data_IF_794332243793
#
_entry.id   IF_794332243793
#
_cell.length_a   1.000
_cell.length_b   1.000
_cell.length_c   1.000
_cell.angle_alpha   90.00
_cell.angle_beta   90.00
_cell.angle_gamma   90.00
#
_symmetry.space_group_name_H-M   'P 1'
#
loop_
_entity.id
_entity.type
_entity.pdbx_description
1 polymer ?
#
# COMPACT_ATOMS: atom_id res chain seq x y z
N UNK A 1 -2.64 1.45 2.82
CA UNK A 1 -4.41 1.94 2.62
C UNK A 1 -5.24 1.29 3.51
N UNK A 2 -5.35 0.41 4.17
CA UNK A 2 -5.68 0.16 5.41
C UNK A 2 -6.26 0.54 6.41
N UNK A 3 -5.12 1.53 6.90
CA UNK A 3 -4.74 2.43 7.96
C UNK A 3 -5.84 3.49 7.27
N UNK A 4 -5.63 4.11 6.28
CA UNK A 4 -5.96 5.33 5.91
C UNK A 4 -7.49 5.23 6.05
N UNK A 5 -8.11 3.96 5.71
CA UNK A 5 -9.70 3.56 5.75
C UNK A 5 -10.08 4.39 7.08
N UNK A 6 -9.54 3.86 7.99
CA UNK A 6 -9.68 4.41 9.67
C UNK A 6 -9.47 5.43 10.19
N UNK A 7 -8.80 6.26 9.50
CA UNK A 7 -8.36 7.34 9.98
C UNK A 7 -9.10 8.57 9.15
N UNK A 8 -9.51 8.62 7.56
CA UNK A 8 -10.15 9.36 6.75
C UNK A 8 -10.97 9.75 7.61
N UNK A 9 -11.99 9.70 8.61
CA UNK A 9 -13.39 10.39 9.01
C UNK A 9 -12.56 11.05 10.14
N UNK A 10 -11.47 11.05 10.53
CA UNK A 10 -11.34 11.35 11.87
C UNK A 10 -9.87 12.88 11.52
N UNK A 11 -9.12 12.52 10.54
CA UNK A 11 -7.96 13.57 10.14
C UNK A 11 -8.34 13.94 8.56
N UNK A 12 -7.71 15.01 8.56
CA UNK A 12 -7.04 15.35 7.09
C UNK A 12 -5.93 14.61 6.26
N UNK A 13 -4.74 14.56 7.03
CA UNK A 13 -3.84 14.54 6.58
C UNK A 13 -3.18 12.85 7.97
N UNK A 14 -2.48 12.24 6.83
CA UNK A 14 -1.62 10.84 7.85
C UNK A 14 -0.17 11.09 7.60
N UNK A 15 0.60 10.96 7.95
CA UNK A 15 2.23 10.56 7.47
C UNK A 15 2.38 9.34 8.19
N UNK A 16 2.81 8.49 7.59
CA UNK A 16 3.02 7.19 7.41
C UNK A 16 4.30 6.90 6.87
N UNK A 17 4.93 5.65 7.32
CA UNK A 17 5.82 5.00 6.85
C UNK A 17 5.63 3.92 5.57
N UNK A 18 5.75 3.46 4.46
CA UNK A 18 5.42 2.11 4.23
C UNK A 18 6.73 0.88 4.79
N UNK A 19 8.00 1.17 5.12
CA UNK A 19 8.72 0.53 5.43
C UNK A 19 8.89 0.43 7.13
N UNK A 20 9.07 -0.47 7.92
CA UNK A 20 8.84 -0.38 8.85
C UNK A 20 10.59 0.66 9.25
N UNK A 21 9.88 1.73 10.37
CA UNK A 21 11.10 2.51 10.82
C UNK A 21 12.08 2.12 11.50
N UNK A 22 13.34 2.68 11.45
CA UNK A 22 13.75 2.52 12.29
C UNK A 22 14.16 2.91 13.80
N UNK A 23 14.79 1.59 14.35
CA UNK A 23 14.81 2.35 16.21
C UNK A 23 15.05 3.59 16.80
N UNK A 24 15.66 4.62 15.84
CA UNK A 24 16.43 5.38 15.65
C UNK A 24 15.42 6.96 16.09
N UNK A 25 14.42 6.42 15.66
CA UNK A 25 12.59 7.18 15.37
C UNK A 25 12.62 8.55 14.35
N UNK A 26 11.68 9.68 14.84
CA UNK A 26 12.32 10.55 14.21
C UNK A 26 12.41 11.66 14.38
N UNK A 27 13.43 12.42 13.27
CA UNK A 27 13.99 14.09 14.28
C UNK A 27 12.51 15.22 13.94
N UNK A 28 12.51 15.74 15.27
CA UNK A 28 11.64 16.90 15.48
C UNK A 28 11.88 18.32 15.37
N UNK A 29 13.22 18.33 14.40
CA UNK A 29 13.60 19.74 14.16
C UNK A 29 12.63 20.31 13.39
N UNK A 30 11.92 19.54 12.40
CA UNK A 30 10.75 20.21 11.92
C UNK A 30 9.55 21.60 13.01
N UNK A 31 10.11 21.32 14.21
CA UNK A 31 8.95 21.97 15.25
C UNK A 31 9.43 23.56 15.10
N UNK A 32 10.70 23.50 15.01
CA UNK A 32 11.50 24.73 14.27
C UNK A 32 10.65 25.94 13.41
N UNK A 33 10.25 25.27 12.74
CA UNK A 33 9.03 26.05 11.25
C UNK A 33 7.85 26.83 11.82
N UNK A 34 7.56 25.61 13.09
CA UNK A 34 6.33 26.34 13.64
C UNK A 34 6.50 27.50 14.29
N UNK A 35 5.47 28.75 13.80
CA UNK A 35 5.40 30.38 13.88
C UNK A 35 4.74 30.29 14.33
N UNK A 36 4.44 31.54 14.74
CA UNK A 36 3.04 31.98 15.61
C UNK A 36 1.60 32.14 14.57
N UNK A 37 2.21 31.89 13.07
CA UNK A 37 1.36 31.68 12.00
C UNK A 37 0.63 30.28 11.66
N UNK A 38 -0.37 29.75 11.22
CA UNK A 38 -0.94 28.27 10.82
C UNK A 38 -0.72 27.99 9.26
N UNK A 39 0.44 26.95 10.15
CA UNK A 39 1.01 26.18 8.88
C UNK A 39 -0.16 25.10 8.18
N UNK A 40 -0.50 25.26 6.56
CA UNK A 40 -1.23 24.25 6.17
C UNK A 40 -1.31 23.37 6.53
N UNK A 41 -1.88 21.67 6.23
CA UNK A 41 -1.30 21.17 7.06
C UNK A 41 -0.59 19.72 5.86
N UNK A 42 -0.50 19.96 4.47
CA UNK A 42 -0.34 19.63 3.34
C UNK A 42 1.99 19.97 3.61
N UNK A 43 1.57 21.55 4.35
CA UNK A 43 3.03 22.00 4.20
C UNK A 43 3.91 21.45 5.38
N UNK A 44 3.09 21.31 6.33
CA UNK A 44 3.40 20.67 7.76
C UNK A 44 3.77 19.18 7.33
N UNK A 45 3.39 18.66 6.40
CA UNK A 45 3.70 16.81 6.21
C UNK A 45 5.10 16.94 5.57
N UNK A 46 5.41 17.87 4.63
CA UNK A 46 6.38 18.31 3.54
C UNK A 46 7.79 19.04 4.52
N UNK A 47 7.41 19.23 5.30
CA UNK A 47 8.44 19.35 6.58
C UNK A 47 8.85 18.26 7.52
N UNK A 48 7.91 17.34 7.93
CA UNK A 48 8.39 16.42 8.70
C UNK A 48 8.92 15.36 8.28
N UNK A 49 8.83 14.70 7.04
CA UNK A 49 9.30 13.91 5.53
C UNK A 49 10.56 14.44 5.32
N UNK A 50 10.56 15.38 5.27
CA UNK A 50 12.12 15.59 4.65
C UNK A 50 13.29 15.68 6.47
N UNK A 51 12.43 16.39 7.33
CA UNK A 51 13.01 15.96 8.29
C UNK A 51 13.65 14.90 8.68
N UNK A 52 12.76 13.61 8.42
CA UNK A 52 12.82 12.50 9.01
C UNK A 52 13.96 12.02 8.01
N UNK A 53 14.16 12.10 6.24
CA UNK A 53 15.10 11.84 5.38
C UNK A 53 16.29 12.56 6.04
N UNK A 54 16.35 14.00 6.01
CA UNK A 54 17.75 14.67 6.20
C UNK A 54 18.31 14.03 7.64
N UNK A 55 17.76 13.33 8.83
CA UNK A 55 18.23 12.80 10.00
C UNK A 55 18.82 11.31 9.29
N UNK A 56 17.71 11.08 8.43
CA UNK A 56 18.16 9.22 8.52
C UNK A 56 19.37 9.72 7.49
N UNK A 57 19.57 10.83 6.31
CA UNK A 57 21.11 10.97 6.09
C UNK A 57 22.16 11.15 6.63
N UNK A 58 21.97 12.22 7.94
CA UNK A 58 23.18 11.95 9.21
C UNK A 58 23.68 11.20 9.26
N UNK A 59 22.55 10.22 10.23
CA UNK A 59 22.46 8.84 10.63
C UNK A 59 23.52 8.03 10.29
N UNK A 60 23.40 7.90 8.53
CA UNK A 60 24.13 6.74 7.71
C UNK A 60 25.42 7.69 7.52
N UNK A 61 25.34 8.78 7.58
CA UNK A 61 26.82 9.02 6.88
C UNK A 61 28.14 8.86 8.37
N UNK A 62 27.50 9.09 9.89
CA UNK A 62 28.31 9.31 10.99
C UNK A 62 28.02 7.33 11.74
N UNK A 63 27.03 6.54 10.88
CA UNK A 63 27.22 5.51 11.33
C UNK A 63 26.64 4.44 10.05
N UNK A 64 27.45 4.34 9.24
CA UNK A 64 27.25 3.68 8.27
C UNK A 64 26.40 2.10 8.47
N UNK A 65 26.72 1.79 9.54
CA UNK A 65 26.37 0.43 10.19
C UNK A 65 24.85 0.07 10.36
N UNK A 66 24.37 1.53 10.69
CA UNK A 66 22.96 1.44 10.99
C UNK A 66 21.69 1.79 9.53
N UNK A 67 22.36 2.11 8.59
CA UNK A 67 21.97 1.77 6.91
C UNK A 67 20.81 1.49 7.49
N UNK A 68 19.77 1.92 6.77
CA UNK A 68 18.01 1.62 7.07
C UNK A 68 17.27 2.07 5.29
N UNK A 69 16.57 0.82 4.69
CA UNK A 69 15.80 1.58 4.19
C UNK A 69 14.54 2.39 4.55
N UNK A 70 13.88 3.67 4.19
CA UNK A 70 13.66 4.77 4.36
C UNK A 70 12.64 5.01 3.57
N UNK A 71 11.08 5.13 4.06
CA UNK A 71 10.31 5.58 3.21
C UNK A 71 9.57 6.42 4.27
N UNK A 72 8.75 7.83 3.77
CA UNK A 72 8.07 8.29 4.89
C UNK A 72 6.84 9.29 3.38
N UNK A 73 5.38 9.52 3.79
CA UNK A 73 4.69 10.29 3.18
C UNK A 73 3.90 10.55 3.83
N UNK A 74 3.07 11.99 3.01
CA UNK A 74 2.10 12.76 3.68
C UNK A 74 0.94 12.48 2.61
N UNK A 75 -0.41 11.90 2.98
CA UNK A 75 -1.17 11.62 2.32
C UNK A 75 -2.38 12.24 2.79
N UNK A 76 -3.33 13.18 2.23
CA UNK A 76 -4.49 13.72 2.18
C UNK A 76 -5.56 12.58 2.18
N UNK A 77 -6.15 12.58 3.47
CA UNK A 77 -7.09 11.50 3.61
C UNK A 77 -8.36 11.71 3.22
N UNK A 78 -8.96 13.05 2.85
CA UNK A 78 -10.47 13.82 2.06
C UNK A 78 -9.84 13.14 0.64
N UNK A 79 -8.88 12.62 -0.11
CA UNK A 79 -8.98 12.03 -1.28
C UNK A 79 -9.02 10.77 -1.42
N UNK A 80 -8.99 10.11 0.10
CA UNK A 80 -9.09 8.56 0.09
C UNK A 80 -10.13 7.83 -0.28
N UNK A 81 -11.57 8.27 -0.46
CA UNK A 81 -12.69 7.70 -0.45
C UNK A 81 -12.58 7.51 -2.14
N UNK A 82 -12.31 8.51 -3.37
CA UNK A 82 -11.80 8.25 -4.83
C UNK A 82 -11.16 7.27 -5.01
N UNK A 83 -9.87 7.30 -4.44
CA UNK A 83 -8.95 6.45 -4.85
C UNK A 83 -9.54 4.74 -3.42
N UNK A 84 -10.13 4.63 -2.92
CA UNK A 84 -10.95 3.38 -2.31
C UNK A 84 -11.76 3.33 -3.23
N UNK A 85 -12.59 3.56 -4.21
CA UNK A 85 -13.49 3.27 -5.05
C UNK A 85 -12.69 2.98 -6.04
N UNK A 86 -11.94 3.67 -6.76
CA UNK A 86 -11.62 3.40 -7.78
C UNK A 86 -10.23 2.25 -8.21
N UNK A 87 -9.98 1.99 -6.90
CA UNK A 87 -9.26 0.66 -6.68
C UNK A 87 -10.27 -0.69 -6.51
N UNK A 88 -11.25 -0.53 -5.66
CA UNK A 88 -12.12 -1.10 -5.85
C UNK A 88 -12.85 -1.92 -7.51
N UNK A 89 -13.35 -0.72 -8.33
CA UNK A 89 -13.41 -0.69 -9.29
C UNK A 89 -12.45 -1.47 -10.86
N UNK A 90 -11.32 -1.09 -10.42
CA UNK A 90 -9.77 -1.99 -10.73
C UNK A 90 -10.41 -3.38 -10.47
N UNK A 91 -10.32 -4.04 -9.07
CA UNK A 91 -10.34 -5.04 -8.64
C UNK A 91 -11.48 -5.99 -8.59
N UNK A 92 -12.19 -5.56 -9.02
CA UNK A 92 -13.55 -5.76 -9.98
C UNK A 92 -13.13 -6.56 -11.70
N UNK A 93 -12.64 -5.40 -12.47
CA UNK A 93 -12.34 -5.48 -13.44
C UNK A 93 -10.76 -6.91 -13.72
N UNK A 94 -10.13 -6.95 -12.33
CA UNK A 94 -9.09 -7.78 -12.47
C UNK A 94 -9.77 -9.40 -12.15
N UNK A 95 -10.56 -8.85 -11.37
CA UNK A 95 -11.40 -10.46 -10.67
C UNK A 95 -12.07 -11.35 -11.77
N UNK A 96 -12.36 -10.28 -12.61
CA UNK A 96 -12.98 -11.12 -13.81
C UNK A 96 -12.15 -11.59 -14.97
N UNK A 97 -11.54 -11.33 -15.00
CA UNK A 97 -10.15 -11.50 -16.16
C UNK A 97 -9.05 -12.53 -15.31
N UNK A 98 -9.50 -12.91 -13.86
CA UNK A 98 -8.48 -13.93 -13.11
C UNK A 98 -9.42 -15.70 -13.65
N UNK A 99 -8.43 -16.10 -14.13
CA UNK A 99 -8.09 -17.70 -14.57
C UNK A 99 -7.37 -18.05 -14.40
N UNK A 100 -6.92 -19.66 -14.54
CA UNK A 100 -5.70 -20.41 -14.53
C UNK A 100 -4.46 -19.84 -15.52
N UNK A 101 -5.11 -19.39 -16.86
CA UNK A 101 -4.38 -18.96 -17.72
C UNK A 101 -3.52 -17.60 -17.40
N UNK A 102 -4.22 -17.02 -17.23
CA UNK A 102 -3.59 -15.44 -16.04
C UNK A 102 -3.06 -15.40 -15.00
N UNK A 103 -3.35 -16.78 -14.24
CA UNK A 103 -3.19 -16.46 -12.54
C UNK A 103 -1.18 -16.24 -13.09
N UNK A 104 -0.71 -17.55 -13.84
CA UNK A 104 0.62 -17.60 -13.62
C UNK A 104 1.19 -16.12 -13.91
N UNK A 105 0.89 -15.44 -14.99
CA UNK A 105 1.07 -13.94 -14.57
C UNK A 105 1.15 -12.84 -13.72
N UNK A 106 0.18 -12.81 -13.04
CA UNK A 106 -0.20 -12.39 -11.97
C UNK A 106 0.45 -12.66 -10.86
N UNK A 107 0.61 -13.51 -10.33
CA UNK A 107 1.67 -14.60 -9.46
C UNK A 107 3.57 -13.93 -9.65
N UNK A 108 3.75 -13.72 -11.22
CA UNK A 108 5.23 -13.30 -11.47
C UNK A 108 5.53 -11.93 -11.28
N UNK A 109 4.03 -10.94 -11.48
CA UNK A 109 3.92 -9.76 -11.47
C UNK A 109 4.15 -9.32 -9.74
N UNK A 110 3.35 -9.92 -8.83
CA UNK A 110 3.14 -9.74 -7.73
C UNK A 110 4.33 -10.24 -7.07
N UNK A 111 5.01 -11.14 -7.72
CA UNK A 111 6.53 -10.98 -7.13
C UNK A 111 7.91 -10.28 -7.04
N UNK A 112 7.52 -9.07 -8.34
CA UNK A 112 8.56 -8.21 -8.99
C UNK A 112 7.86 -6.72 -7.99
N UNK A 113 6.95 -6.77 -7.59
CA UNK A 113 6.10 -5.34 -6.84
C UNK A 113 6.80 -5.35 -5.43
N UNK A 114 7.30 -4.41 -5.38
CA UNK A 114 7.66 -3.57 -4.09
C UNK A 114 7.23 -4.40 -2.73
N UNK A 115 7.69 -5.10 -2.29
CA UNK A 115 7.48 -5.29 -0.76
C UNK A 115 8.09 -4.42 0.42
N UNK A 116 7.28 -4.30 1.58
CA UNK A 116 7.95 -3.89 2.65
C UNK A 116 7.69 -4.58 4.01
N UNK A 117 8.69 -4.35 4.84
CA UNK A 117 8.77 -4.95 6.31
C UNK A 117 9.07 -6.28 6.28
N UNK A 118 9.97 -6.93 5.37
CA UNK A 118 10.67 -8.09 4.65
C UNK A 118 11.69 -8.62 5.48
N UNK A 119 11.81 -8.88 6.86
CA UNK A 119 12.53 -9.29 7.16
C UNK A 119 13.95 -10.52 6.94
N UNK A 120 13.11 -11.43 6.64
CA UNK A 120 13.64 -12.92 5.97
C UNK A 120 12.55 -13.35 5.09
N UNK A 121 12.70 -14.56 4.51
CA UNK A 121 11.94 -15.37 4.10
C UNK A 121 10.82 -15.78 4.71
N UNK A 122 10.94 -16.10 6.36
CA UNK A 122 9.95 -16.57 7.13
C UNK A 122 8.82 -15.26 7.69
N UNK A 123 9.60 -13.84 7.10
CA UNK A 123 8.83 -12.82 8.16
C UNK A 123 8.82 -11.76 7.08
N UNK A 124 7.34 -11.93 6.45
CA UNK A 124 7.24 -10.96 5.51
C UNK A 124 5.84 -10.30 5.30
N UNK A 125 5.38 -9.11 5.81
CA UNK A 125 4.61 -8.67 6.20
C UNK A 125 3.35 -8.51 5.02
N UNK A 126 3.37 -9.15 3.70
CA UNK A 126 2.63 -8.54 2.59
C UNK A 126 2.71 -7.28 2.33
N UNK A 127 3.22 -6.93 2.82
CA UNK A 127 2.35 -5.28 2.52
C UNK A 127 3.57 -5.08 1.07
N UNK A 128 2.64 -4.06 0.00
CA UNK A 128 3.51 -4.01 -1.12
C UNK A 128 2.55 -2.63 -2.18
N UNK A 129 3.44 -1.88 -2.25
CA UNK A 129 3.81 -0.65 -3.12
C UNK A 129 2.42 -0.62 -3.89
N UNK A 130 1.33 -0.02 -4.08
CA UNK A 130 0.46 0.59 -4.68
C UNK A 130 0.55 0.65 -6.12
N UNK A 131 1.32 1.80 -6.69
CA UNK A 131 1.38 2.05 -7.31
C UNK A 131 2.19 1.49 -8.27
N UNK A 132 3.32 0.73 -7.77
CA UNK A 132 4.33 -0.59 -8.37
C UNK A 132 3.19 -1.72 -8.54
N UNK A 133 2.24 -1.79 -8.02
CA UNK A 133 1.30 -2.99 -8.32
C UNK A 133 0.56 -2.32 -9.33
N UNK A 134 -0.12 -1.20 -9.27
CA UNK A 134 -0.80 -0.87 -10.72
C UNK A 134 0.12 -0.83 -11.91
N UNK A 135 1.36 -0.70 -11.86
CA UNK A 135 1.96 -0.32 -12.49
C UNK A 135 2.50 -2.03 -13.62
N UNK A 136 2.42 -2.89 -12.73
CA UNK A 136 2.92 -4.26 -13.30
C UNK A 136 1.94 -5.42 -13.02
N UNK A 137 0.77 -5.32 -12.80
CA UNK A 137 -0.45 -5.61 -13.20
C UNK A 137 -1.81 -4.83 -13.57
N UNK A 138 -1.72 -3.30 -14.06
CA UNK A 138 -2.79 -3.41 -14.37
C UNK A 138 -3.38 -3.08 -16.02
N UNK A 139 -2.33 -3.91 -16.71
CA UNK A 139 -2.44 -3.83 -18.15
C UNK A 139 -3.13 -2.54 -19.04
N UNK A 140 -2.69 -1.57 -18.37
CA UNK A 140 -3.03 -0.39 -19.18
C UNK A 140 -4.97 -0.05 -19.32
N UNK A 141 -5.66 -0.74 -19.11
CA UNK A 141 -6.87 -0.59 -18.77
C UNK A 141 -7.25 0.64 -18.15
N UNK A 142 -8.38 1.32 -18.81
CA UNK A 142 -8.98 2.88 -17.99
C UNK A 142 -9.39 2.42 -16.21
N UNK A 143 -9.73 1.17 -16.15
CA UNK A 143 -9.57 1.12 -14.30
C UNK A 143 -8.18 1.42 -13.97
N UNK A 144 -7.54 0.81 -14.33
CA UNK A 144 -6.07 0.48 -13.37
C UNK A 144 -5.88 1.95 -13.78
N UNK A 145 -5.69 2.70 -14.99
CA UNK A 145 -5.44 4.60 -14.79
C UNK A 145 -6.40 5.27 -13.75
N UNK A 146 -7.32 4.66 -14.18
CA UNK A 146 -8.03 5.69 -12.97
C UNK A 146 -7.77 5.36 -11.26
N UNK A 147 -7.49 3.99 -11.13
CA UNK A 147 -7.07 4.02 -9.82
C UNK A 147 -5.66 4.49 -9.80
N UNK A 148 -4.75 4.64 -10.28
CA UNK A 148 -3.27 5.28 -10.59
C UNK A 148 -3.58 6.66 -10.06
N UNK A 149 -4.49 7.74 -10.72
CA UNK A 149 -4.28 8.75 -11.24
C UNK A 149 -5.05 9.03 -9.18
N UNK A 150 -6.31 8.48 -8.62
CA UNK A 150 -6.38 7.98 -7.39
C UNK A 150 -5.71 8.40 -6.37
N UNK A 151 -4.91 7.20 -6.16
CA UNK A 151 -4.25 6.83 -5.44
C UNK A 151 -2.85 8.06 -5.44
N UNK A 152 -2.40 8.42 -6.66
CA UNK A 152 -1.55 9.54 -6.44
C UNK A 152 -2.31 11.13 -6.16
N UNK A 153 -3.14 11.38 -6.47
CA UNK A 153 -3.85 12.60 -5.71
C UNK A 153 -4.19 12.31 -4.67
N UNK A 154 -3.72 11.02 -3.45
CA UNK A 154 -4.20 11.33 -2.28
C UNK A 154 -1.76 11.43 -1.95
N UNK A 155 -1.38 11.13 -2.29
CA UNK A 155 0.10 11.59 -1.93
C UNK A 155 0.36 12.94 -2.23
N UNK A 156 0.40 13.63 -1.29
CA UNK A 156 0.36 15.06 -1.40
C UNK A 156 1.97 15.43 -1.60
N UNK A 157 3.06 14.48 -0.53
CA UNK A 157 4.41 14.50 -0.63
C UNK A 157 4.94 13.33 -0.42
N UNK A 158 6.38 12.52 -0.65
CA UNK A 158 6.76 11.29 -0.45
C UNK A 158 8.51 11.71 -0.53
N UNK A 159 9.16 11.19 0.06
CA UNK A 159 10.75 10.66 -0.51
C UNK A 159 11.12 9.29 0.17
N UNK A 160 12.05 9.33 0.04
CA UNK A 160 12.72 7.57 0.14
C UNK A 160 13.85 7.32 -0.47
N UNK A 161 14.48 6.78 -0.07
CA UNK A 161 15.61 6.06 -0.49
C UNK A 161 15.80 4.47 -1.26
N UNK A 162 14.45 3.93 -1.45
CA UNK A 162 13.88 2.61 -1.67
C UNK A 162 13.64 2.84 -3.20
N UNK A 163 13.81 2.18 -4.56
CA UNK A 163 13.32 2.28 -5.65
C UNK A 163 12.01 1.74 -5.65
N UNK A 164 11.09 2.00 -6.36
CA UNK A 164 9.87 2.04 -6.36
C UNK A 164 8.37 1.93 -5.46
N UNK A 165 8.77 2.54 -4.08
CA UNK A 165 8.53 3.09 -3.25
C UNK A 165 7.25 4.39 -3.38
N UNK A 166 6.26 3.95 -3.67
CA UNK A 166 5.25 5.27 -4.23
C UNK A 166 4.68 6.20 -3.13
N UNK A 167 4.80 5.66 -1.62
CA UNK A 167 3.92 6.54 -0.63
C UNK A 167 2.40 5.73 -0.17
N UNK A 168 2.18 4.98 -0.60
CA UNK A 168 1.22 4.23 -0.06
C UNK A 168 1.39 2.63 -0.46
N UNK A 169 0.98 1.74 0.75
CA UNK A 169 0.96 0.00 0.47
C UNK A 169 -0.39 -0.60 0.82
N UNK A 170 -0.34 -1.54 0.41
CA UNK A 170 -1.69 -2.28 0.45
C UNK A 170 -1.04 -3.96 0.83
N UNK A 171 -2.04 -4.43 1.85
CA UNK A 171 -1.71 -6.00 2.51
C UNK A 171 -2.20 -7.31 1.32
N UNK A 172 -0.96 -7.73 0.59
CA UNK A 172 -1.24 -8.40 -1.02
C UNK A 172 -0.01 -9.43 -0.76
N UNK A 173 -0.41 -10.88 0.83
CA UNK A 173 0.30 -11.56 1.37
C UNK A 173 0.78 -12.44 0.31
N UNK A 174 2.28 -13.15 0.37
CA UNK A 174 2.66 -14.24 -0.38
C UNK A 174 1.48 -15.30 -0.48
N UNK A 175 1.17 -16.24 -1.82
CA UNK A 175 0.19 -17.10 -0.90
C UNK A 175 0.62 -18.18 -0.38
N UNK A 176 2.08 -18.99 -0.26
CA UNK A 176 2.73 -19.30 0.44
C UNK A 176 2.56 -19.12 1.88
N UNK A 177 2.29 -18.18 2.43
CA UNK A 177 2.11 -17.94 3.80
C UNK A 177 0.86 -17.96 4.29
N UNK A 178 -0.21 -18.62 4.69
CA UNK A 178 -1.44 -19.05 4.60
C UNK A 178 -1.89 -18.65 5.99
N UNK A 179 -1.36 -18.20 7.55
CA UNK A 179 -1.74 -17.27 8.64
C UNK A 179 -1.64 -16.03 8.38
N UNK A 180 -0.93 -15.92 7.65
CA UNK A 180 -0.84 -14.01 7.77
C UNK A 180 -2.06 -13.88 6.21
N UNK A 181 -1.74 -14.60 5.23
CA UNK A 181 -2.67 -14.69 4.20
C UNK A 181 -4.13 -14.12 5.16
N UNK A 182 -4.28 -15.58 5.86
CA UNK A 182 -6.18 -15.25 6.03
C UNK A 182 -6.07 -14.26 7.06
N UNK A 183 -5.41 -14.15 8.00
CA UNK A 183 -5.49 -12.60 8.98
C UNK A 183 -5.55 -11.05 8.04
N UNK A 184 -4.90 -11.12 6.61
CA UNK A 184 -5.09 -10.08 5.78
C UNK A 184 -6.87 -9.62 5.62
N UNK A 185 -6.93 -10.72 5.05
CA UNK A 185 -8.45 -11.03 4.69
C UNK A 185 -9.46 -10.75 5.53
N UNK A 186 -9.25 -11.40 6.86
CA UNK A 186 -10.63 -11.14 8.03
C UNK A 186 -9.74 -9.90 8.42
N UNK A 187 -9.30 -9.02 8.36
CA UNK A 187 -8.93 -7.78 8.53
C UNK A 187 -9.95 -6.85 7.33
N UNK A 188 -9.46 -7.21 6.42
CA UNK A 188 -10.33 -6.35 4.76
C UNK A 188 -11.57 -6.26 5.15
N UNK A 189 -12.07 -7.73 5.65
CA UNK A 189 -13.55 -7.83 6.00
C UNK A 189 -14.06 -7.19 7.01
N UNK A 190 -13.22 -6.99 8.03
CA UNK A 190 -13.66 -6.39 9.47
C UNK A 190 -13.50 -4.33 9.01
N UNK A 191 -12.76 -4.02 8.17
CA UNK A 191 -12.62 -3.09 7.92
C UNK A 191 -13.28 -2.31 6.87
N UNK A 192 -14.23 -3.59 6.04
CA UNK A 192 -15.44 -3.15 4.73
C UNK A 192 -14.30 -2.46 3.87
N UNK A 193 -12.96 -2.72 3.90
CA UNK A 193 -12.48 -2.08 2.68
C UNK A 193 -12.09 -2.90 1.15
N UNK A 194 -13.35 -1.70 0.25
CA UNK A 194 -12.80 -2.39 -0.79
C UNK A 194 -13.24 -3.75 -1.38
N UNK A 195 -14.20 -4.50 -1.04
CA UNK A 195 -14.38 -5.68 -1.19
C UNK A 195 -14.26 -6.13 -1.98
N UNK A 196 -14.21 -5.72 -3.55
CA UNK A 196 -13.65 -6.53 -4.93
C UNK A 196 -12.19 -6.98 -4.93
N UNK A 197 -11.45 -6.00 -3.66
CA UNK A 197 -10.18 -6.37 -3.71
C UNK A 197 -10.03 -7.46 -2.45
N UNK A 198 -10.95 -7.46 -1.60
CA UNK A 198 -10.70 -8.88 -0.77
C UNK A 198 -11.34 -10.03 -2.14
N UNK A 199 -12.66 -9.77 -2.72
CA UNK A 199 -13.00 -11.15 -3.29
C UNK A 199 -11.45 -11.45 -3.84
N UNK A 200 -10.92 -10.69 -4.88
CA UNK A 200 -9.92 -10.93 -6.04
C UNK A 200 -8.98 -11.66 -4.84
N UNK A 201 -8.63 -11.35 -3.92
CA UNK A 201 -7.30 -12.40 -3.28
C UNK A 201 -7.98 -13.50 -2.87
N UNK A 202 -9.23 -13.44 -2.14
CA UNK A 202 -9.77 -15.06 -2.21
C UNK A 202 -9.98 -15.88 -3.29
N UNK A 203 -10.36 -15.49 -4.66
CA UNK A 203 -10.39 -16.06 -5.90
C UNK A 203 -8.84 -16.12 -6.25
N UNK A 204 -7.87 -15.55 -5.82
CA UNK A 204 -6.37 -15.62 -6.46
C UNK A 204 -5.68 -16.99 -5.69
N UNK A 205 -6.31 -16.70 -4.48
CA UNK A 205 -5.69 -17.91 -3.26
C UNK A 205 -6.24 -18.99 -3.73
N UNK A 206 -7.91 -19.14 -4.29
CA UNK A 206 -8.57 -20.37 -4.61
C UNK A 206 -7.87 -21.08 -5.46
N UNK A 207 -7.46 -20.64 -6.56
CA UNK A 207 -6.70 -21.01 -8.01
C UNK A 207 -4.92 -22.10 -7.50
N UNK A 208 -4.84 -21.76 -6.56
CA UNK A 208 -3.62 -22.22 -6.35
C UNK A 208 -3.77 -23.75 -5.31
N UNK A 209 -4.92 -23.53 -5.05
CA UNK A 209 -5.65 -24.28 -3.79
C UNK A 209 -6.30 -25.55 -5.06
N UNK A 210 -6.61 -25.21 -6.06
CA UNK A 210 -7.70 -25.82 -7.28
C UNK A 210 -9.05 -25.88 -6.61
N UNK A 211 -9.77 -24.48 -5.88
CA UNK A 211 -10.68 -24.31 -5.72
C UNK A 211 -11.27 -23.82 -6.80
N UNK A 212 -13.18 -24.18 -6.52
CA UNK A 212 -13.75 -23.16 -7.34
C UNK A 212 -14.04 -21.77 -7.04
N UNK A 213 -13.92 -20.65 -8.30
CA UNK A 213 -13.71 -19.49 -7.81
C UNK A 213 -14.66 -19.11 -7.09
N UNK A 214 -15.26 -17.89 -6.69
CA UNK A 214 -16.66 -16.95 -5.94
C UNK A 214 -17.36 -17.03 -7.20
N UNK A 215 -17.11 -16.12 -8.23
CA UNK A 215 -17.72 -15.73 -9.49
C UNK A 215 -18.55 -16.93 -10.25
N UNK A 216 -17.54 -18.36 -10.31
CA UNK A 216 -18.54 -19.62 -10.25
C UNK A 216 -19.50 -19.99 -9.65
N UNK A 217 -19.22 -19.62 -8.38
CA UNK A 217 -19.99 -20.59 -7.16
C UNK A 217 -21.72 -19.28 -7.28
N UNK A 218 -21.36 -18.73 -7.99
CA UNK A 218 -22.67 -17.66 -7.97
C UNK A 218 -23.46 -17.54 -8.90
N UNK A 219 -23.00 -17.81 -10.03
CA UNK A 219 -22.95 -18.35 -11.51
C UNK A 219 -23.62 -19.94 -11.35
N UNK A 220 -23.55 -20.87 -10.43
CA UNK A 220 -24.41 -21.73 -9.82
C UNK A 220 -25.27 -22.16 -9.45
N UNK A 221 -25.49 -21.35 -8.29
CA UNK A 221 -26.72 -20.65 -7.36
C UNK A 221 -27.72 -20.31 -7.85
N UNK A 222 -27.76 -19.62 -9.16
CA UNK A 222 -28.68 -18.28 -9.68
C UNK A 222 -29.30 -19.49 -10.80
#
# INVERSE_FOLDING_TARGET
LEVSSVLAPYANYMIASQETEPGWGWNYDFLSELSDEVIPGDVMGEYIVDSYMDYGEYVFNIYPNLYSDLTLSCVDLSAYAEAEEALNDYFAELDTSLDVQNYPRLVRNRARVRDFGTYSSDMNYGMVDVLHLLELVGNDSEAAQAATEAVENCIVYSDTNMDNAGGISICYPYQTDTDYRDACIEMLYYLDFAPNYTRFLEDFYAIENGDTLLADREISNA
#
